data_IF_899995269726
#
_entry.id   IF_899995269726
#
_cell.length_a   1.000
_cell.length_b   1.000
_cell.length_c   1.000
_cell.angle_alpha   90.00
_cell.angle_beta   90.00
_cell.angle_gamma   90.00
#
_symmetry.space_group_name_H-M   'P 1'
#
loop_
_entity.id
_entity.type
_entity.pdbx_description
1 polymer ?
#
# COMPACT_ATOMS: atom_id res chain seq x y z
N UNK A 1 5.10 -40.29 45.47
CA UNK A 1 5.62 -41.35 44.52
C UNK A 1 4.52 -41.92 43.57
N UNK A 2 4.89 -41.88 42.35
CA UNK A 2 3.79 -42.77 41.36
C UNK A 2 5.29 -42.54 39.75
N UNK A 3 5.60 -43.33 39.84
CA UNK A 3 6.35 -44.24 38.65
C UNK A 3 6.96 -43.30 37.15
N UNK A 4 7.98 -43.12 36.95
CA UNK A 4 8.31 -43.21 35.99
C UNK A 4 8.42 -44.17 34.83
N UNK A 5 8.10 -44.17 33.53
CA UNK A 5 8.47 -45.18 32.40
C UNK A 5 9.15 -44.27 31.25
N UNK A 6 9.49 -44.69 30.54
CA UNK A 6 10.75 -44.43 29.05
C UNK A 6 10.05 -45.22 28.33
N UNK A 7 9.85 -44.15 27.26
CA UNK A 7 10.57 -45.33 25.60
C UNK A 7 10.17 -43.86 25.17
N UNK A 8 11.25 -43.83 24.07
CA UNK A 8 12.04 -44.27 23.11
C UNK A 8 11.65 -44.48 21.57
N UNK A 9 12.01 -43.46 20.70
CA UNK A 9 12.98 -44.38 19.70
C UNK A 9 11.90 -44.12 18.13
N UNK A 10 12.74 -43.36 17.03
CA UNK A 10 13.47 -43.18 15.67
C UNK A 10 12.12 -43.01 14.66
N UNK A 11 12.02 -42.54 13.73
CA UNK A 11 13.19 -41.98 12.77
C UNK A 11 13.15 -40.96 11.41
N UNK A 12 13.76 -40.27 11.17
CA UNK A 12 14.31 -39.84 9.96
C UNK A 12 13.42 -40.03 8.42
N UNK A 13 13.48 -39.03 7.83
CA UNK A 13 13.51 -39.19 6.31
C UNK A 13 14.00 -37.45 6.14
N UNK A 14 14.78 -37.81 5.09
CA UNK A 14 15.55 -36.82 4.28
C UNK A 14 15.81 -36.86 3.02
N UNK A 15 15.19 -35.98 2.47
CA UNK A 15 14.66 -36.37 0.59
C UNK A 15 15.95 -35.20 0.35
N UNK A 16 17.01 -36.43 -0.23
CA UNK A 16 18.03 -35.56 -1.57
C UNK A 16 17.25 -35.11 -3.11
N UNK A 17 17.24 -34.12 -3.53
CA UNK A 17 17.39 -34.56 -4.83
C UNK A 17 18.31 -34.25 -5.45
N UNK A 18 19.01 -34.88 -6.58
CA UNK A 18 19.93 -34.84 -7.27
C UNK A 18 19.88 -35.32 -8.65
N UNK A 19 19.62 -34.59 -9.79
CA UNK A 19 19.77 -35.40 -10.96
C UNK A 19 19.92 -34.25 -11.61
N UNK A 20 21.53 -33.73 -12.55
CA UNK A 20 22.17 -32.84 -13.56
C UNK A 20 21.66 -33.93 -14.54
N UNK A 21 21.56 -34.00 -15.71
CA UNK A 21 21.64 -34.32 -17.12
C UNK A 21 21.54 -33.38 -18.00
N UNK A 22 22.54 -33.51 -18.19
CA UNK A 22 23.35 -32.39 -19.41
C UNK A 22 23.41 -32.80 -21.07
N UNK A 23 22.53 -33.20 -22.03
CA UNK A 23 22.89 -33.28 -23.32
C UNK A 23 22.26 -32.89 -24.62
N UNK A 24 22.09 -31.85 -24.99
CA UNK A 24 21.70 -31.43 -26.52
C UNK A 24 21.84 -32.32 -27.57
N UNK A 25 21.83 -32.46 -28.71
CA UNK A 25 20.68 -31.36 -29.45
C UNK A 25 20.07 -31.57 -30.34
N UNK A 26 18.94 -30.63 -30.92
CA UNK A 26 18.78 -30.11 -32.43
C UNK A 26 17.81 -29.29 -32.59
N UNK A 27 17.81 -28.38 -33.38
CA UNK A 27 17.40 -27.23 -33.66
C UNK A 27 15.60 -27.50 -33.87
N UNK A 28 15.01 -26.52 -33.69
CA UNK A 28 13.75 -25.55 -35.10
C UNK A 28 13.48 -24.53 -34.19
N UNK A 29 13.65 -23.33 -35.11
CA UNK A 29 12.97 -22.20 -34.59
C UNK A 29 11.91 -21.89 -34.79
N UNK A 30 11.00 -20.89 -33.63
CA UNK A 30 10.17 -20.03 -33.94
C UNK A 30 10.24 -18.96 -32.76
N UNK A 31 9.99 -17.90 -32.70
CA UNK A 31 10.33 -16.36 -32.32
C UNK A 31 9.11 -16.74 -30.79
N UNK A 32 9.61 -16.15 -30.04
CA UNK A 32 8.74 -15.55 -29.40
C UNK A 32 9.61 -14.32 -27.89
N UNK A 33 8.77 -13.03 -27.73
CA UNK A 33 9.03 -11.86 -26.95
C UNK A 33 9.85 -12.24 -25.93
N UNK A 34 10.60 -11.75 -25.66
CA UNK A 34 11.23 -11.63 -24.14
C UNK A 34 10.83 -10.84 -23.66
N UNK A 35 9.83 -10.75 -22.68
CA UNK A 35 9.40 -10.02 -21.62
C UNK A 35 10.40 -10.29 -20.58
N UNK A 36 11.40 -8.86 -20.38
CA UNK A 36 12.05 -9.23 -18.98
C UNK A 36 11.12 -8.43 -17.93
N UNK A 37 10.95 -9.68 -16.65
CA UNK A 37 10.59 -9.68 -15.45
C UNK A 37 12.07 -9.30 -14.82
N UNK A 38 11.56 -7.87 -14.73
CA UNK A 38 12.21 -6.30 -13.63
C UNK A 38 12.48 -7.24 -11.97
N UNK A 39 12.90 -8.31 -11.73
CA UNK A 39 13.20 -8.34 -10.31
C UNK A 39 14.10 -7.13 -9.58
N UNK A 40 13.84 -6.72 -8.83
CA UNK A 40 14.69 -5.77 -7.99
C UNK A 40 13.97 -5.04 -6.32
N UNK A 41 13.67 -5.89 -5.69
CA UNK A 41 15.03 -6.47 -4.57
C UNK A 41 14.23 -4.92 -3.50
N UNK A 42 14.28 -5.06 -2.47
CA UNK A 42 14.05 -4.44 -1.26
C UNK A 42 14.85 -4.13 -0.51
N UNK A 43 14.82 -2.39 -1.01
CA UNK A 43 15.87 -1.31 -0.53
C UNK A 43 15.63 -0.67 0.62
N UNK A 44 15.85 -0.48 1.67
CA UNK A 44 15.19 0.49 2.63
C UNK A 44 14.89 1.60 2.39
N UNK A 45 14.23 2.03 2.77
CA UNK A 45 13.87 3.79 2.04
C UNK A 45 14.78 4.31 2.35
N UNK A 46 15.27 5.08 1.45
CA UNK A 46 16.36 6.23 1.02
C UNK A 46 15.62 7.53 0.22
N UNK A 47 14.83 8.61 1.11
CA UNK A 47 13.99 9.81 0.41
C UNK A 47 13.65 9.40 -0.67
N UNK A 48 12.24 8.46 -1.30
CA UNK A 48 12.04 8.53 -2.14
C UNK A 48 10.59 8.79 -2.43
N UNK A 49 10.83 10.54 -3.10
CA UNK A 49 9.29 11.32 -3.38
C UNK A 49 8.68 10.11 -4.76
N UNK A 50 7.58 9.70 -3.97
CA UNK A 50 6.42 9.05 -4.94
C UNK A 50 5.47 10.14 -5.66
N UNK A 51 5.17 9.28 -7.07
CA UNK A 51 4.20 10.33 -7.61
C UNK A 51 2.82 9.76 -7.59
N UNK A 52 1.61 10.42 -8.15
CA UNK A 52 0.26 9.92 -8.56
C UNK A 52 0.89 8.64 -9.54
N UNK A 53 -0.02 7.17 -9.18
CA UNK A 53 -0.09 6.52 -9.96
C UNK A 53 1.28 5.38 -10.12
N UNK A 54 2.31 5.80 -8.53
CA UNK A 54 2.92 5.16 -8.57
C UNK A 54 2.54 3.53 -7.16
N UNK A 55 2.42 2.87 -7.44
CA UNK A 55 2.07 1.91 -5.80
C UNK A 55 3.45 1.54 -4.82
N UNK A 56 3.05 2.06 -3.54
CA UNK A 56 3.63 2.34 -2.43
C UNK A 56 3.77 1.05 -2.08
N UNK A 57 4.57 0.20 -1.42
CA UNK A 57 4.37 -1.03 -0.70
C UNK A 57 5.11 -0.66 0.66
N UNK A 58 4.00 -1.15 1.58
CA UNK A 58 4.52 -1.35 3.13
C UNK A 58 4.50 -2.31 3.17
N UNK A 59 5.51 -3.10 3.30
CA UNK A 59 5.61 -4.25 3.47
C UNK A 59 5.18 -5.15 4.81
N UNK A 60 4.49 -5.96 4.18
CA UNK A 60 3.67 -7.05 4.67
C UNK A 60 2.63 -6.46 5.66
N UNK A 61 1.96 -5.02 5.11
CA UNK A 61 1.27 -4.70 5.73
C UNK A 61 -0.06 -3.95 4.84
N UNK A 62 0.51 -3.39 3.71
CA UNK A 62 -0.84 -2.76 2.38
C UNK A 62 0.10 -2.00 1.40
N UNK A 63 -0.26 -2.34 -0.01
CA UNK A 63 -0.12 -1.82 -1.27
C UNK A 63 -1.01 -0.75 -1.53
N UNK A 64 -0.35 0.55 -1.56
CA UNK A 64 -1.76 1.78 -1.75
C UNK A 64 -0.93 2.70 -3.65
N UNK A 65 -1.77 2.61 -3.57
CA UNK A 65 -1.35 3.47 -4.96
C UNK A 65 -2.55 4.46 -5.30
N UNK A 66 -2.38 5.95 -5.16
CA UNK A 66 -3.03 7.08 -5.63
C UNK A 66 -3.43 6.97 -6.96
N UNK A 67 -4.87 6.87 -7.38
CA UNK A 67 -4.94 6.76 -8.67
C UNK A 67 -5.45 8.07 -9.37
N UNK A 68 -5.65 9.39 -8.62
CA UNK A 68 -6.54 10.15 -8.89
C UNK A 68 -6.64 11.47 -7.34
N UNK A 69 -6.22 12.32 -8.22
CA UNK A 69 -6.60 13.58 -7.22
C UNK A 69 -7.52 14.41 -7.78
N UNK A 70 -8.50 15.65 -7.58
CA UNK A 70 -9.20 16.17 -8.12
C UNK A 70 -10.11 17.50 -7.40
N UNK A 71 -10.25 18.14 -7.31
CA UNK A 71 -11.45 18.95 -7.06
C UNK A 71 -13.05 18.57 -7.43
N UNK A 72 -13.40 18.65 -6.03
CA UNK A 72 -15.21 18.26 -5.75
C UNK A 72 -15.48 19.52 -5.45
N UNK A 73 -16.75 19.71 -6.07
CA UNK A 73 -17.91 20.36 -5.63
C UNK A 73 -19.23 19.93 -4.35
N UNK A 74 -18.86 18.42 -4.09
CA UNK A 74 -19.64 17.88 -3.01
C UNK A 74 -18.84 18.61 -1.55
N UNK A 75 -20.34 19.12 -0.78
CA UNK A 75 -20.30 19.47 0.56
C UNK A 75 -20.79 18.70 1.75
N UNK A 76 -20.25 19.00 2.67
CA UNK A 76 -20.87 17.94 3.72
C UNK A 76 -21.50 19.48 4.51
N UNK A 77 -23.17 19.06 4.54
CA UNK A 77 -23.61 20.74 5.06
C UNK A 77 -23.94 20.77 6.36
N UNK A 78 -23.66 19.54 6.93
CA UNK A 78 -23.45 19.27 8.26
C UNK A 78 -22.16 19.18 9.39
N UNK A 79 -21.37 19.54 8.72
CA UNK A 79 -19.93 19.65 8.71
C UNK A 79 -19.75 21.16 9.68
N UNK A 80 -18.91 21.77 10.48
CA UNK A 80 -18.66 22.44 11.09
C UNK A 80 -17.37 23.01 10.17
N UNK A 81 -16.44 22.26 9.55
CA UNK A 81 -15.51 22.31 8.63
C UNK A 81 -15.15 23.48 7.90
N UNK A 82 -14.61 24.43 7.33
CA UNK A 82 -14.57 25.39 6.31
C UNK A 82 -13.28 25.07 5.73
N UNK A 83 -14.34 24.81 4.02
CA UNK A 83 -13.13 24.33 3.06
C UNK A 83 -13.56 25.52 2.26
N UNK A 84 -12.90 26.25 1.40
CA UNK A 84 -12.64 27.22 0.32
C UNK A 84 -13.08 25.97 -1.05
N UNK A 85 -12.27 25.24 -1.08
CA UNK A 85 -12.24 23.86 -1.78
C UNK A 85 -11.48 22.99 -1.03
N UNK A 86 -12.29 21.49 -1.71
CA UNK A 86 -12.03 19.99 -1.33
C UNK A 86 -11.39 19.28 -2.40
N UNK A 87 -10.42 18.67 -1.85
CA UNK A 87 -9.50 17.85 -2.69
C UNK A 87 -9.67 16.90 -2.26
N UNK A 88 -10.40 16.23 -3.33
CA UNK A 88 -10.56 14.41 -2.96
C UNK A 88 -9.74 13.37 -4.04
N UNK A 89 -9.11 12.74 -3.02
CA UNK A 89 -7.87 11.52 -3.19
C UNK A 89 -8.75 10.65 -3.68
N UNK A 90 -8.37 9.78 -5.08
CA UNK A 90 -9.13 8.13 -4.90
C UNK A 90 -7.92 7.64 -5.07
N UNK A 91 -7.84 6.50 -4.77
CA UNK A 91 -6.43 5.27 -4.58
C UNK A 91 -7.27 4.09 -4.30
N UNK A 92 -6.14 2.87 -4.65
CA UNK A 92 -6.61 1.64 -4.69
C UNK A 92 -5.72 1.31 -3.34
N UNK A 93 -6.32 0.11 -2.75
CA UNK A 93 -6.17 -0.27 -1.12
C UNK A 93 -5.67 -1.81 -1.15
N UNK A 94 -4.35 -2.33 -0.74
CA UNK A 94 -4.36 -3.87 -0.17
C UNK A 94 -4.06 -4.03 0.85
N UNK A 95 -5.08 -5.45 0.93
CA UNK A 95 -4.42 -5.90 3.09
C UNK A 95 -3.40 -6.65 2.55
N UNK A 96 -1.92 -6.44 2.95
CA UNK A 96 -0.73 -7.64 2.92
C UNK A 96 -0.83 -8.42 4.50
N UNK A 97 -1.85 -7.76 5.02
CA UNK A 97 -1.23 -8.58 6.61
C UNK A 97 -2.19 -9.64 6.83
N UNK A 98 -2.31 -10.71 8.00
CA UNK A 98 -3.07 -11.95 8.66
C UNK A 98 -4.25 -11.21 9.20
N UNK A 99 -4.26 -9.94 9.13
CA UNK A 99 -5.37 -9.63 10.00
C UNK A 99 -6.54 -8.82 9.19
N UNK A 100 -7.70 -8.54 10.24
CA UNK A 100 -8.44 -7.45 9.25
C UNK A 100 -7.94 -5.84 9.31
N UNK A 101 -7.79 -5.29 8.11
CA UNK A 101 -7.27 -3.49 7.70
C UNK A 101 -8.37 -2.83 7.75
N UNK A 102 -7.70 -1.34 8.31
CA UNK A 102 -9.48 -0.09 8.08
C UNK A 102 -9.20 0.74 7.18
N UNK A 103 -9.35 0.99 6.28
CA UNK A 103 -9.29 1.85 5.13
C UNK A 103 -9.80 3.29 5.35
N UNK A 104 -9.30 4.48 5.14
CA UNK A 104 -10.02 5.54 5.00
C UNK A 104 -8.87 6.64 6.11
N UNK A 105 -8.17 5.57 6.62
CA UNK A 105 -7.00 6.79 7.34
C UNK A 105 -5.79 6.61 7.28
N UNK A 106 -5.72 6.70 5.61
CA UNK A 106 -4.42 6.02 4.88
C UNK A 106 -3.68 7.24 4.81
N UNK A 107 -3.82 8.65 4.58
CA UNK A 107 -3.56 9.80 4.29
C UNK A 107 -3.55 11.29 5.00
N UNK A 108 -2.58 11.59 5.22
CA UNK A 108 -2.64 12.79 5.37
C UNK A 108 -2.01 14.30 4.40
N UNK A 109 -2.77 15.61 4.03
CA UNK A 109 -2.59 16.47 3.29
C UNK A 109 -1.85 17.24 3.91
N UNK A 110 -0.94 17.87 3.19
CA UNK A 110 0.05 18.88 3.94
C UNK A 110 0.04 20.21 2.49
N UNK A 111 -0.02 21.26 3.12
CA UNK A 111 -0.13 22.43 1.77
C UNK A 111 0.74 23.01 2.88
N UNK A 112 1.89 24.05 1.65
CA UNK A 112 3.42 24.99 2.88
C UNK A 112 4.00 23.92 3.64
N UNK A 113 3.80 22.75 4.15
CA UNK A 113 4.49 21.98 5.00
C UNK A 113 3.27 22.17 6.48
N UNK A 114 2.11 22.78 6.13
CA UNK A 114 1.06 22.36 7.21
C UNK A 114 0.00 21.35 6.82
N UNK A 115 -0.22 20.49 7.88
CA UNK A 115 -1.31 19.35 8.14
C UNK A 115 -2.91 20.62 7.66
N UNK A 116 -3.68 19.90 7.00
CA UNK A 116 -4.84 20.27 6.43
C UNK A 116 -5.94 19.37 7.07
N UNK A 117 -7.29 19.62 7.54
CA UNK A 117 -8.42 18.64 8.12
C UNK A 117 -8.91 18.21 6.89
N UNK A 118 -8.91 16.64 7.38
CA UNK A 118 -9.75 15.84 6.68
C UNK A 118 -11.10 16.28 6.48
N UNK A 119 -12.09 16.41 5.14
CA UNK A 119 -13.24 16.78 5.18
C UNK A 119 -13.97 15.44 4.57
N UNK A 120 -15.07 15.44 5.48
CA UNK A 120 -15.54 14.27 5.69
C UNK A 120 -17.09 13.98 4.38
N UNK A 121 -16.64 13.72 3.63
CA UNK A 121 -17.06 13.66 2.03
C UNK A 121 -17.46 13.03 1.15
N UNK A 122 -17.96 11.78 0.87
CA UNK A 122 -17.47 10.74 0.23
C UNK A 122 -16.55 9.86 0.67
N UNK A 123 -15.88 9.99 1.77
CA UNK A 123 -14.92 9.51 2.47
C UNK A 123 -15.46 7.82 2.66
N UNK A 124 -14.69 6.88 1.99
CA UNK A 124 -14.50 5.39 2.36
C UNK A 124 -13.75 5.15 3.83
N UNK A 125 -14.65 4.42 4.69
CA UNK A 125 -13.96 4.00 5.92
C UNK A 125 -14.77 2.52 5.74
N UNK A 126 -14.46 1.14 5.43
CA UNK A 126 -14.48 0.01 5.48
C UNK A 126 -13.34 -0.88 6.03
N UNK A 127 -13.63 -1.86 6.33
CA UNK A 127 -12.99 -2.95 6.94
C UNK A 127 -12.40 -3.84 5.81
N UNK A 128 -11.45 -4.40 5.44
CA UNK A 128 -11.33 -5.51 4.33
C UNK A 128 -10.16 -6.53 5.25
N UNK A 129 -10.55 -7.60 4.95
CA UNK A 129 -9.98 -8.98 5.12
C UNK A 129 -8.80 -9.32 4.78
N UNK A 130 -7.85 -10.15 5.44
CA UNK A 130 -6.56 -10.47 4.31
C UNK A 130 -6.48 -10.66 3.15
N UNK A 131 -5.61 -10.29 2.75
CA UNK A 131 -5.58 -10.71 0.88
C UNK A 131 -6.62 -10.17 -0.30
N UNK A 132 -7.76 -8.93 0.90
CA UNK A 132 -8.45 -7.98 -0.04
C UNK A 132 -8.20 -6.92 -0.34
N UNK A 133 -8.83 -6.36 -1.46
CA UNK A 133 -8.65 -4.75 -2.00
C UNK A 133 -9.93 -4.04 -2.04
N UNK A 134 -9.93 -2.83 -1.53
CA UNK A 134 -10.59 -1.98 -2.37
C UNK A 134 -9.79 -1.07 -3.39
N UNK A 135 -10.52 -1.24 -4.63
CA UNK A 135 -10.50 -0.21 -5.98
C UNK A 135 -10.83 1.03 -5.70
N UNK A 136 -10.02 2.02 -6.10
CA UNK A 136 -11.44 3.16 -6.04
C UNK A 136 -12.15 3.80 -4.56
N UNK A 137 -11.05 3.57 -3.55
CA UNK A 137 -11.12 4.05 -1.82
C UNK A 137 -11.09 5.75 -2.18
N UNK A 138 -11.69 6.58 -1.29
CA UNK A 138 -11.59 7.86 -1.08
C UNK A 138 -11.74 8.19 0.07
N UNK A 139 -10.88 9.23 -0.23
CA UNK A 139 -10.44 10.40 1.17
C UNK A 139 -10.60 11.96 0.62
N UNK A 140 -10.57 13.04 1.59
CA UNK A 140 -10.92 14.31 1.21
C UNK A 140 -10.64 14.82 2.24
N UNK A 141 -9.95 16.40 1.79
CA UNK A 141 -9.50 17.11 2.44
C UNK A 141 -9.61 18.65 2.22
N UNK A 142 -9.65 19.86 3.46
CA UNK A 142 -10.03 21.13 3.33
C UNK A 142 -8.86 21.58 3.03
N UNK A 143 -8.96 22.40 1.93
CA UNK A 143 -8.00 22.85 1.17
C UNK A 143 -8.28 24.53 1.03
N UNK A 144 -7.51 25.74 2.39
CA UNK A 144 -8.11 27.00 2.42
C UNK A 144 -6.95 27.76 2.00
N UNK A 145 -5.97 27.10 1.36
CA UNK A 145 -4.53 27.93 1.24
C UNK A 145 -4.14 27.33 -0.31
N UNK A 146 -3.51 28.36 -1.14
CA UNK A 146 -2.28 27.85 -2.01
C UNK A 146 -1.26 27.72 -1.78
N UNK A 147 -0.85 26.59 -2.73
CA UNK A 147 1.12 26.10 -2.43
C UNK A 147 1.74 24.66 -2.79
N UNK A 148 2.52 24.60 -2.38
CA UNK A 148 3.37 22.88 -3.03
C UNK A 148 2.36 21.71 -2.08
N UNK A 149 1.59 21.35 -2.51
CA UNK A 149 1.03 20.08 -2.04
C UNK A 149 2.09 18.93 -2.26
N UNK A 150 1.68 18.23 -0.85
CA UNK A 150 2.24 16.72 -1.05
C UNK A 150 1.18 16.52 0.06
N UNK A 151 0.89 14.93 -0.27
CA UNK A 151 0.39 13.69 0.41
C UNK A 151 1.61 12.82 1.28
N UNK A 152 1.15 12.78 2.98
CA UNK A 152 2.06 11.92 3.64
C UNK A 152 0.94 10.42 3.65
N UNK A 153 1.72 9.62 2.94
CA UNK A 153 0.88 8.22 3.22
C UNK A 153 1.10 7.51 3.95
N UNK A 154 0.02 6.76 4.93
CA UNK A 154 0.61 5.69 5.81
C UNK A 154 -0.16 4.79 5.75
N UNK A 155 -0.42 3.41 5.88
CA UNK A 155 -1.17 2.51 5.95
C UNK A 155 -1.87 2.74 7.59
N UNK A 156 -3.49 2.97 7.46
CA UNK A 156 -4.36 3.32 8.52
C UNK A 156 -4.83 2.84 9.69
N UNK A 157 -4.68 3.18 11.09
CA UNK A 157 -4.85 1.89 12.55
C UNK A 157 -3.90 0.93 12.29
N UNK A 158 -3.05 0.95 11.94
CA UNK A 158 -1.42 -0.22 11.89
C UNK A 158 -0.68 0.68 12.93
N UNK A 159 -0.95 0.42 13.92
CA UNK A 159 0.05 0.51 14.90
C UNK A 159 1.66 -0.03 15.63
N UNK A 160 2.32 0.29 14.40
CA UNK A 160 3.86 0.16 14.33
C UNK A 160 4.63 0.75 14.07
N UNK A 161 5.64 0.71 14.49
CA UNK A 161 6.59 2.31 15.38
C UNK A 161 7.47 2.79 13.87
N UNK A 162 7.65 1.38 13.40
CA UNK A 162 8.71 1.03 12.06
C UNK A 162 8.30 1.67 11.28
N UNK A 163 7.00 1.55 10.63
CA UNK A 163 6.24 2.28 9.32
C UNK A 163 7.07 3.68 8.98
N UNK A 164 7.44 3.81 8.04
CA UNK A 164 8.02 5.09 7.50
C UNK A 164 6.72 5.82 6.80
N UNK A 165 5.96 7.12 6.92
CA UNK A 165 5.39 7.31 5.64
C UNK A 165 5.84 7.49 4.65
N UNK A 166 5.28 7.82 3.59
CA UNK A 166 5.65 7.96 2.06
C UNK A 166 5.39 9.04 1.42
N UNK A 167 5.81 10.14 0.95
CA UNK A 167 5.63 11.42 0.61
C UNK A 167 5.46 11.36 -1.18
N UNK A 168 4.10 11.99 -1.02
CA UNK A 168 3.18 11.60 -2.49
C UNK A 168 3.58 13.25 -3.20
N UNK A 169 4.61 13.79 -3.60
CA UNK A 169 4.17 15.52 -4.15
C UNK A 169 3.34 15.09 -6.02
N UNK A 170 2.66 16.17 -5.39
CA UNK A 170 1.86 16.25 -7.06
C UNK A 170 1.13 18.29 -7.18
N UNK A 171 1.05 18.47 -7.95
CA UNK A 171 0.35 19.81 -8.05
C UNK A 171 -0.70 19.98 -8.06
N UNK A 172 -1.87 20.81 -7.67
CA UNK A 172 -3.15 20.74 -7.11
C UNK A 172 -3.86 21.08 -8.56
N UNK A 173 -5.08 20.24 -8.57
CA UNK A 173 -5.80 20.30 -9.85
C UNK A 173 -5.78 21.78 -10.12
N UNK A 174 -6.00 22.26 -11.82
CA UNK A 174 -6.19 23.17 -12.30
C UNK A 174 -7.75 23.60 -12.29
#
# INVERSE_FOLDING_TARGET
MKKITFLALTTLSVLTLAACSTTEPSKKETTDTSSSVAQSSSEQASDTSYKVGDTIVFKDVAEITITNIAWTDERNTVSDIVANKVLLVTYNVTNLTDEDYVVGEDMDLYINNKVTESYPVGTILETIAPGRSIEGATTAFAVNEEGTAELEVEPGFQFSTDIKPAIVKFDLPQ
#
